data_IF_934375713968
#
_entry.id   IF_934375713968
#
_cell.length_a   1.000
_cell.length_b   1.000
_cell.length_c   1.000
_cell.angle_alpha   90.00
_cell.angle_beta   90.00
_cell.angle_gamma   90.00
#
_symmetry.space_group_name_H-M   'P 1'
#
loop_
_entity.id
_entity.type
_entity.pdbx_description
1 polymer ?
#
# COMPACT_ATOMS: atom_id res chain seq x y z
N UNK A 1 -0.77 -6.93 0.18
CA UNK A 1 -1.32 -7.41 -1.29
C UNK A 1 -0.87 -6.00 -2.44
N UNK A 2 -1.40 -5.20 -2.13
CA UNK A 2 -0.83 -3.91 -2.83
C UNK A 2 0.49 -3.81 -3.14
N UNK A 3 1.33 -4.03 -2.47
CA UNK A 3 2.86 -4.21 -2.68
C UNK A 3 3.35 -4.93 -3.86
N UNK A 4 2.69 -6.03 -4.17
CA UNK A 4 2.86 -7.41 -5.06
C UNK A 4 2.81 -6.77 -6.28
N UNK A 5 1.59 -5.97 -6.32
CA UNK A 5 0.77 -5.41 -7.90
C UNK A 5 1.89 -3.86 -7.88
N UNK A 6 2.52 -3.62 -7.04
CA UNK A 6 3.58 -2.19 -7.64
C UNK A 6 4.87 -3.04 -7.80
N UNK A 7 5.25 -4.13 -7.41
CA UNK A 7 6.78 -4.26 -7.14
C UNK A 7 6.89 -5.27 -8.81
N UNK A 8 5.98 -6.05 -8.84
CA UNK A 8 6.05 -6.97 -9.91
C UNK A 8 6.46 -6.69 -11.47
N UNK A 9 5.68 -5.85 -11.41
CA UNK A 9 5.22 -5.14 -13.33
C UNK A 9 6.73 -4.44 -12.87
N UNK A 10 7.50 -4.00 -12.49
CA UNK A 10 8.38 -2.51 -11.95
C UNK A 10 9.65 -3.70 -12.09
N UNK A 11 9.95 -5.02 -11.54
CA UNK A 11 10.92 -5.65 -11.40
C UNK A 11 10.90 -6.38 -12.59
N UNK A 12 9.81 -7.06 -13.62
CA UNK A 12 9.83 -7.41 -14.31
C UNK A 12 9.51 -7.11 -16.10
N UNK A 13 9.19 -5.62 -15.92
CA UNK A 13 8.53 -5.13 -16.84
C UNK A 13 9.79 -5.00 -18.17
N UNK A 14 10.97 -4.78 -17.95
CA UNK A 14 12.09 -5.11 -18.46
C UNK A 14 12.38 -6.44 -19.63
N UNK A 15 12.41 -7.47 -18.75
CA UNK A 15 12.42 -8.71 -19.04
C UNK A 15 11.10 -9.39 -19.64
N UNK A 16 10.27 -9.50 -19.30
CA UNK A 16 8.54 -9.83 -19.89
C UNK A 16 7.82 -8.85 -19.90
N UNK A 17 7.57 -8.43 -20.63
CA UNK A 17 6.87 -6.86 -21.43
C UNK A 17 5.33 -7.31 -21.24
N UNK A 18 4.80 -8.26 -21.26
CA UNK A 18 3.33 -8.79 -20.74
C UNK A 18 2.86 -8.16 -19.05
N UNK A 19 3.87 -8.79 -18.57
CA UNK A 19 4.08 -8.24 -17.16
C UNK A 19 3.48 -7.15 -16.74
N UNK A 20 3.65 -5.87 -17.82
CA UNK A 20 2.99 -4.34 -17.63
C UNK A 20 1.92 -4.00 -17.94
N UNK A 21 1.53 -5.32 -18.34
CA UNK A 21 0.02 -5.04 -18.33
C UNK A 21 -0.90 -5.25 -16.66
N UNK A 22 -0.16 -5.82 -15.79
CA UNK A 22 -0.30 -6.15 -14.36
C UNK A 22 0.01 -4.62 -13.52
N UNK A 23 0.41 -3.43 -14.13
CA UNK A 23 0.58 -2.10 -13.65
C UNK A 23 -0.97 -1.46 -13.51
N UNK A 24 -1.79 -2.32 -12.42
CA UNK A 24 -2.84 -1.53 -11.86
C UNK A 24 -2.99 -0.18 -11.65
N UNK A 25 -1.87 0.49 -11.19
CA UNK A 25 -1.61 1.27 -10.24
C UNK A 25 -1.38 2.66 -11.25
N UNK A 26 -0.68 2.35 -12.79
CA UNK A 26 -0.65 3.26 -13.92
C UNK A 26 0.38 4.06 -13.29
N UNK A 27 1.81 3.37 -12.57
CA UNK A 27 2.82 4.30 -11.67
C UNK A 27 3.69 4.22 -12.95
N UNK A 28 4.56 5.52 -12.90
CA UNK A 28 5.19 6.42 -13.74
C UNK A 28 6.26 5.71 -14.39
N UNK A 29 6.77 4.81 -13.49
CA UNK A 29 8.08 4.48 -13.98
C UNK A 29 8.57 3.08 -12.98
N UNK A 30 8.91 2.28 -13.84
CA UNK A 30 9.35 0.64 -12.75
C UNK A 30 10.33 1.17 -11.91
N UNK A 31 11.28 2.15 -11.79
CA UNK A 31 12.02 2.63 -10.80
C UNK A 31 11.34 3.58 -9.61
N UNK A 32 10.44 4.55 -10.39
CA UNK A 32 9.54 5.22 -8.92
C UNK A 32 8.71 4.31 -8.08
N UNK A 33 8.15 3.48 -8.67
CA UNK A 33 7.80 2.57 -8.34
C UNK A 33 7.87 1.53 -7.20
N UNK A 34 8.95 0.87 -7.33
CA UNK A 34 10.04 0.08 -6.50
C UNK A 34 10.02 1.29 -5.27
N UNK A 35 10.59 2.46 -5.63
CA UNK A 35 11.11 3.68 -4.21
C UNK A 35 9.71 3.72 -3.72
N UNK A 36 8.84 4.21 -4.49
CA UNK A 36 7.11 4.78 -3.70
C UNK A 36 6.94 3.39 -2.89
N UNK A 37 7.40 1.97 -3.23
CA UNK A 37 6.72 1.08 -2.08
C UNK A 37 7.59 0.84 -0.97
N UNK A 38 8.94 1.11 -1.02
CA UNK A 38 9.46 1.22 -0.23
C UNK A 38 9.51 2.06 1.06
N UNK A 39 9.62 3.53 0.39
CA UNK A 39 9.07 4.81 1.19
C UNK A 39 7.78 4.32 2.11
N UNK A 40 6.75 3.89 1.33
CA UNK A 40 5.53 4.01 1.76
C UNK A 40 5.42 2.55 3.24
N UNK A 41 6.71 1.46 3.07
CA UNK A 41 6.96 0.81 4.38
C UNK A 41 7.94 1.47 5.45
N UNK A 42 8.50 2.20 4.80
CA UNK A 42 8.79 3.02 5.98
C UNK A 42 8.13 3.99 6.82
N UNK A 43 7.34 4.91 5.98
CA UNK A 43 6.53 5.43 6.86
C UNK A 43 5.53 4.81 7.26
N UNK A 44 4.64 3.77 6.94
CA UNK A 44 3.69 3.05 7.43
C UNK A 44 3.96 2.66 9.09
N UNK A 45 4.99 2.16 9.75
CA UNK A 45 5.20 1.35 10.88
C UNK A 45 5.21 3.09 11.58
N UNK A 46 5.91 4.09 11.36
CA UNK A 46 5.70 5.03 12.29
C UNK A 46 4.65 5.49 12.14
N UNK A 47 3.21 5.51 11.74
CA UNK A 47 2.01 5.91 11.61
C UNK A 47 1.37 4.68 12.47
N UNK A 48 1.53 3.77 12.35
CA UNK A 48 1.32 2.67 12.97
C UNK A 48 1.88 2.16 14.56
N UNK A 49 2.75 2.80 14.85
CA UNK A 49 3.65 3.17 16.25
C UNK A 49 2.45 3.64 17.32
N UNK A 50 1.87 4.52 17.28
CA UNK A 50 1.24 5.21 18.00
C UNK A 50 -0.82 4.62 18.36
N UNK A 51 -0.69 3.65 17.17
CA UNK A 51 -1.56 3.20 17.09
C UNK A 51 -1.72 2.14 17.69
N UNK A 52 -0.51 1.12 18.50
CA UNK A 52 -0.11 0.21 18.52
C UNK A 52 0.39 0.42 20.09
N UNK A 53 0.60 2.07 20.54
CA UNK A 53 0.80 2.00 21.60
C UNK A 53 -0.36 2.23 22.66
N UNK A 54 -1.34 3.13 22.10
CA UNK A 54 -2.85 3.49 22.27
C UNK A 54 -3.71 2.19 22.61
N UNK A 55 -3.49 0.96 21.93
CA UNK A 55 -4.40 -0.28 21.98
C UNK A 55 -5.38 -0.15 20.77
N UNK A 56 -6.15 -1.15 20.79
CA UNK A 56 -7.56 -1.02 20.16
C UNK A 56 -8.70 -0.55 20.61
N UNK A 57 -9.83 0.34 20.91
CA UNK A 57 -10.96 0.48 21.79
C UNK A 57 -11.51 -0.85 21.15
N UNK A 58 -11.39 -1.80 22.39
CA UNK A 58 -12.23 -2.84 22.58
C UNK A 58 -13.84 -2.51 22.68
N UNK A 59 -14.48 -3.40 21.76
CA UNK A 59 -16.53 -2.41 21.89
C UNK A 59 -16.81 -4.31 22.24
N UNK A 60 -17.52 -4.18 23.05
CA UNK A 60 -18.28 -5.60 23.63
C UNK A 60 -19.31 -5.98 22.12
N UNK A 61 -18.85 -6.73 21.52
CA UNK A 61 -19.23 -7.66 20.37
C UNK A 61 -19.42 -8.95 20.53
N UNK A 62 -20.74 -9.00 20.18
CA UNK A 62 -20.60 -11.02 19.89
C UNK A 62 -19.41 -11.64 18.88
N UNK A 63 -18.78 -12.54 18.74
CA UNK A 63 -17.25 -12.47 18.37
C UNK A 63 -17.47 -12.63 16.61
N UNK A 64 -19.07 -12.98 16.24
CA UNK A 64 -19.49 -13.15 14.97
C UNK A 64 -19.57 -11.48 14.82
N UNK A 65 -20.07 -10.62 15.20
CA UNK A 65 -19.80 -9.49 14.91
C UNK A 65 -18.49 -8.44 14.99
N UNK A 66 -17.99 -8.85 16.08
CA UNK A 66 -16.46 -8.66 16.02
C UNK A 66 -15.45 -8.51 14.88
N UNK A 67 -15.76 -9.93 14.18
CA UNK A 67 -15.05 -10.55 13.34
C UNK A 67 -15.39 -9.88 11.95
N UNK A 68 -16.82 -9.51 11.61
CA UNK A 68 -16.71 -8.83 10.77
C UNK A 68 -17.23 -7.66 10.65
N UNK A 69 -16.77 -6.68 11.91
CA UNK A 69 -16.66 -5.58 11.80
C UNK A 69 -14.90 -5.10 11.60
N UNK A 70 -14.13 -5.85 12.33
CA UNK A 70 -12.66 -6.41 11.95
C UNK A 70 -12.19 -6.23 10.80
N UNK A 71 -12.78 -7.50 10.00
CA UNK A 71 -12.67 -7.44 8.36
C UNK A 71 -12.80 -6.11 7.45
N UNK A 72 -14.39 -5.63 8.32
CA UNK A 72 -14.49 -4.29 7.34
C UNK A 72 -13.69 -3.28 7.47
N UNK A 73 -13.09 -2.99 8.71
CA UNK A 73 -12.20 -1.57 8.63
C UNK A 73 -10.57 -2.06 8.74
N UNK A 74 -10.44 -3.47 8.79
CA UNK A 74 -8.69 -3.75 8.99
C UNK A 74 -8.54 -4.46 7.76
N UNK A 75 -9.39 -5.04 7.19
CA UNK A 75 -9.23 -5.46 5.90
C UNK A 75 -9.85 -4.93 5.03
N UNK A 76 -10.66 -4.13 5.08
CA UNK A 76 -10.43 -3.03 3.68
C UNK A 76 -9.83 -1.81 3.69
N UNK A 77 -9.54 -1.01 5.65
CA UNK A 77 -8.48 -0.48 5.75
C UNK A 77 -6.77 -1.07 4.76
N UNK A 78 -6.56 -2.17 5.41
CA UNK A 78 -5.52 -2.99 4.86
C UNK A 78 -5.30 -2.92 3.41
N UNK A 79 -6.36 -3.10 2.60
CA UNK A 79 -6.20 -3.28 1.66
C UNK A 79 -5.70 -2.16 0.91
N UNK A 80 -6.77 -0.72 1.33
CA UNK A 80 -7.04 0.55 0.43
C UNK A 80 -5.88 1.40 0.55
N UNK A 81 -5.47 1.58 1.95
CA UNK A 81 -4.53 2.67 2.19
C UNK A 81 -3.37 2.38 1.20
N UNK A 82 -2.49 1.14 1.21
CA UNK A 82 -1.58 0.59 0.97
C UNK A 82 -1.30 1.13 -1.01
N UNK A 83 -2.38 1.22 -1.69
CA UNK A 83 -2.70 1.12 -2.86
C UNK A 83 -2.99 3.11 -3.13
N UNK A 84 -3.32 3.52 -2.12
CA UNK A 84 -3.36 5.24 -2.23
C UNK A 84 -1.95 6.04 -1.60
N UNK A 85 -1.74 5.69 -0.86
CA UNK A 85 -0.45 5.64 -0.35
C UNK A 85 0.36 5.89 -1.29
N UNK A 86 1.06 4.85 -1.71
CA UNK A 86 1.97 4.48 -2.88
C UNK A 86 1.76 5.28 -3.98
N UNK A 87 0.56 5.29 -4.79
CA UNK A 87 0.38 6.40 -5.81
C UNK A 87 0.45 7.73 -5.50
N UNK A 88 0.44 8.27 -4.12
CA UNK A 88 0.53 9.51 -3.65
C UNK A 88 2.38 9.76 -3.78
N UNK A 89 2.92 8.58 -2.77
CA UNK A 89 4.55 9.03 -3.07
C UNK A 89 4.93 8.97 -4.46
N UNK A 90 4.51 8.35 -5.39
CA UNK A 90 5.11 8.44 -6.57
C UNK A 90 4.34 9.93 -7.77
N UNK A 91 3.67 9.96 -7.62
CA UNK A 91 2.73 11.00 -7.86
C UNK A 91 3.82 12.62 -7.06
N UNK A 92 4.07 12.56 -6.02
CA UNK A 92 5.30 13.46 -5.10
C UNK A 92 6.90 13.50 -6.03
N UNK A 93 6.83 11.83 -6.24
CA UNK A 93 8.41 11.84 -6.66
C UNK A 93 8.08 12.53 -8.01
N UNK A 94 7.21 12.36 -8.98
CA UNK A 94 7.20 12.58 -10.32
C UNK A 94 6.88 14.05 -10.35
N UNK A 95 6.32 15.08 -9.41
CA UNK A 95 6.06 16.33 -9.44
C UNK A 95 7.11 16.95 -8.90
N UNK A 96 7.93 16.83 -7.96
CA UNK A 96 8.73 17.03 -7.83
C UNK A 96 10.48 16.86 -8.54
N UNK A 97 9.98 16.03 -9.52
CA UNK A 97 11.23 15.89 -10.73
C UNK A 97 12.15 15.40 -10.18
N UNK A 98 12.41 14.45 -9.16
CA UNK A 98 13.16 13.61 -8.36
C UNK A 98 13.51 12.33 -9.29
N UNK A 99 12.65 12.31 -9.95
CA UNK A 99 12.11 10.69 -11.17
C UNK A 99 11.33 11.37 -12.09
#
# INVERSE_FOLDING_TARGET
>A
MAKYFAIIPAAFAAVYPPLAMLNVMHLHSPSSAILSAVIFNALIIIFLIPLALKGVSYKPLTASAMLRRNLWVYGLGGLLVPFIGIKAIDLLLTLTGLL
#
